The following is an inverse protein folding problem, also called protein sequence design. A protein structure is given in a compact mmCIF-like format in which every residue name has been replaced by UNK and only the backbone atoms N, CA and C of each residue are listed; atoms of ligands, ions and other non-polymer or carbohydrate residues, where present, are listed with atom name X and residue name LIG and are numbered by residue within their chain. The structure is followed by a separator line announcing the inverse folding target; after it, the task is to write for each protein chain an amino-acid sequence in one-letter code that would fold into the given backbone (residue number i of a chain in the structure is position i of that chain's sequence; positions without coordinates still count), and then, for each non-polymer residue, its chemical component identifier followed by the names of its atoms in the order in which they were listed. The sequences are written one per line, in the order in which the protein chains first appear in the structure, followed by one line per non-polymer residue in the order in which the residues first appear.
data_IF_895826022522
#
_entry.id   IF_895826022522
#
_cell.length_a   1.000
_cell.length_b   1.000
_cell.length_c   1.000
_cell.angle_alpha   90.00
_cell.angle_beta   90.00
_cell.angle_gamma   90.00
#
_symmetry.space_group_name_H-M   'P 1'
#
loop_
_entity.id
_entity.type
_entity.pdbx_description
1 polymer ?
#
# COMPACT_ATOMS: atom_id res chain seq x y z
N UNK A 1 -14.48 -35.27 -5.24
CA UNK A 1 -13.60 -33.89 -6.11
C UNK A 1 -12.06 -33.30 -5.23
N UNK A 2 -10.92 -33.09 -5.54
CA UNK A 2 -10.26 -32.34 -4.92
C UNK A 2 -10.66 -31.70 -4.02
N UNK A 3 -10.49 -31.50 -2.54
CA UNK A 3 -10.91 -30.46 -1.84
C UNK A 3 -9.62 -29.46 -1.89
N UNK A 4 -9.74 -28.31 -2.51
CA UNK A 4 -8.97 -27.38 -2.53
C UNK A 4 -9.06 -26.49 -1.11
N UNK A 5 -7.64 -27.11 -0.58
CA UNK A 5 -7.29 -26.68 0.54
C UNK A 5 -6.75 -25.18 0.13
N UNK A 6 -7.65 -24.27 0.16
CA UNK A 6 -7.12 -22.69 0.29
C UNK A 6 -6.90 -22.60 1.94
N UNK A 7 -6.00 -22.02 2.52
CA UNK A 7 -5.77 -21.63 3.67
C UNK A 7 -6.59 -20.18 3.59
N UNK A 8 -7.42 -19.75 4.02
CA UNK A 8 -8.40 -18.45 3.71
C UNK A 8 -7.79 -17.77 5.27
N UNK A 9 -7.55 -18.22 6.16
CA UNK A 9 -6.71 -17.70 7.32
C UNK A 9 -5.93 -16.90 6.81
N UNK A 10 -4.92 -17.62 5.83
CA UNK A 10 -3.55 -17.08 5.19
C UNK A 10 -4.09 -16.17 4.50
N UNK A 11 -5.07 -15.79 3.89
CA UNK A 11 -5.16 -14.83 2.74
C UNK A 11 -5.99 -13.60 3.48
N UNK A 12 -6.73 -13.73 4.30
CA UNK A 12 -7.32 -13.06 5.45
C UNK A 12 -5.86 -12.25 6.14
N UNK A 13 -5.12 -12.70 6.72
CA UNK A 13 -3.66 -12.29 7.41
C UNK A 13 -2.99 -11.55 5.89
N UNK A 14 -2.68 -11.67 4.68
CA UNK A 14 -1.99 -11.45 3.91
C UNK A 14 -2.73 -10.44 3.56
N UNK A 15 -4.36 -10.26 3.25
CA UNK A 15 -5.11 -8.74 3.45
C UNK A 15 -5.04 -8.03 4.14
N UNK A 16 -4.73 -8.29 5.07
CA UNK A 16 -4.40 -7.42 6.95
C UNK A 16 -3.23 -6.61 6.32
N UNK A 17 -2.18 -7.25 6.12
CA UNK A 17 -0.81 -6.77 6.10
C UNK A 17 -0.92 -6.10 4.84
N UNK A 18 -1.57 -6.42 3.40
CA UNK A 18 -0.92 -5.42 3.31
C UNK A 18 -2.22 -3.46 3.42
N UNK A 19 -3.15 -3.76 3.93
CA UNK A 19 -3.84 -2.55 4.62
C UNK A 19 -2.95 -2.34 5.90
N UNK A 20 -2.96 -2.44 6.40
CA UNK A 20 -2.07 -1.92 7.40
C UNK A 20 -0.28 -0.98 6.73
N UNK A 21 0.35 -2.19 5.80
CA UNK A 21 1.89 -1.25 4.98
C UNK A 21 0.97 -0.65 4.80
N UNK A 22 0.19 -0.38 3.51
CA UNK A 22 -0.17 0.81 3.37
C UNK A 22 -0.73 1.71 4.11
N UNK A 23 -1.54 2.12 5.19
CA UNK A 23 -1.43 2.87 6.21
C UNK A 23 -0.46 3.41 6.54
N UNK A 24 0.83 2.34 7.04
CA UNK A 24 2.16 2.63 7.39
C UNK A 24 2.78 3.97 6.37
N UNK A 25 2.85 3.46 5.19
CA UNK A 25 3.24 4.03 3.65
C UNK A 25 2.62 5.94 3.82
N UNK A 26 1.38 5.92 3.97
CA UNK A 26 0.34 7.00 3.78
C UNK A 26 0.75 7.96 4.57
N UNK A 27 0.46 7.19 6.20
CA UNK A 27 0.38 7.81 7.04
C UNK A 27 1.71 8.36 7.99
N UNK A 28 2.75 7.24 8.02
CA UNK A 28 3.97 7.66 8.42
C UNK A 28 5.06 8.33 7.47
N UNK A 29 5.24 7.02 6.35
CA UNK A 29 6.59 7.55 5.90
C UNK A 29 6.50 8.94 4.93
N UNK A 30 5.36 8.82 4.01
CA UNK A 30 5.06 9.81 3.86
C UNK A 30 4.79 11.21 4.21
N UNK A 31 4.66 11.27 5.77
CA UNK A 31 4.26 12.42 6.45
C UNK A 31 6.21 12.81 6.69
N UNK A 32 6.83 11.66 7.35
CA UNK A 32 8.53 11.87 7.73
C UNK A 32 9.43 12.72 6.61
N UNK A 33 8.98 11.80 5.25
CA UNK A 33 9.93 12.45 3.98
C UNK A 33 9.67 14.02 3.68
N UNK A 34 7.86 13.99 3.70
CA UNK A 34 7.36 15.23 4.03
C UNK A 34 8.22 16.64 4.68
N UNK A 35 8.24 16.35 5.99
CA UNK A 35 8.85 17.12 6.99
C UNK A 35 10.36 16.96 7.03
N UNK A 36 11.13 16.01 6.17
CA UNK A 36 12.45 16.00 6.44
C UNK A 36 12.88 17.13 4.91
N UNK A 37 12.06 16.91 4.09
CA UNK A 37 11.96 17.61 2.86
C UNK A 37 11.89 19.41 3.25
N UNK A 38 11.24 19.17 3.79
CA UNK A 38 10.69 20.92 3.98
C UNK A 38 11.78 21.50 4.98
N UNK A 39 12.85 20.56 5.79
CA UNK A 39 13.58 21.18 6.73
C UNK A 39 14.59 21.62 5.47
N UNK A 40 15.16 20.83 4.52
CA UNK A 40 16.68 21.21 3.53
C UNK A 40 16.08 21.99 2.70
N UNK A 41 14.45 22.25 1.98
CA UNK A 41 13.95 23.51 1.31
C UNK A 41 14.45 24.89 1.61
N UNK A 42 15.07 24.79 2.44
CA UNK A 42 15.85 26.47 3.08
C UNK A 42 17.37 26.87 2.66
N UNK A 43 18.00 25.40 2.79
CA UNK A 43 19.18 25.08 2.42
C UNK A 43 19.47 24.95 0.31
N UNK A 44 18.31 24.59 -0.36
CA UNK A 44 18.62 24.72 -1.77
C UNK A 44 18.04 25.75 -1.91
N UNK A 45 19.03 26.55 -3.37
CA UNK A 45 18.90 27.46 -4.34
C UNK A 45 19.14 27.14 -5.28
N UNK A 46 18.15 27.68 -6.29
CA UNK A 46 18.07 27.34 -8.04
C UNK A 46 17.77 26.29 -8.77
N UNK A 47 18.13 25.80 -9.65
CA UNK A 47 17.89 24.28 -10.76
C UNK A 47 17.88 23.06 -9.93
N UNK A 48 18.97 22.64 -8.76
CA UNK A 48 18.80 21.93 -7.81
C UNK A 48 17.44 21.77 -7.10
N UNK A 49 16.66 22.81 -6.78
CA UNK A 49 15.82 22.96 -5.82
C UNK A 49 14.45 22.44 -7.04
N UNK A 50 14.27 22.90 -8.17
CA UNK A 50 13.26 22.21 -9.05
C UNK A 50 13.22 21.12 -9.86
N UNK A 51 14.64 20.57 -9.51
CA UNK A 51 14.72 19.15 -10.27
C UNK A 51 14.43 18.02 -8.58
N UNK A 52 14.85 18.34 -7.71
CA UNK A 52 14.10 17.88 -6.69
C UNK A 52 13.17 17.88 -6.13
N UNK A 53 12.18 19.01 -6.38
CA UNK A 53 10.26 19.42 -6.16
C UNK A 53 9.93 18.21 -7.19
N UNK A 54 10.52 18.09 -8.31
CA UNK A 54 10.45 17.37 -9.78
C UNK A 54 9.95 16.01 -9.21
N UNK A 55 11.42 15.29 -8.90
CA UNK A 55 11.29 14.01 -8.23
C UNK A 55 10.67 13.91 -7.06
N UNK A 56 10.68 14.81 -5.80
CA UNK A 56 9.64 14.27 -4.92
C UNK A 56 8.21 14.39 -5.33
N UNK A 57 7.74 15.31 -6.92
CA UNK A 57 6.26 14.74 -6.62
C UNK A 57 6.05 13.67 -7.78
N UNK A 58 7.10 13.15 -8.84
CA UNK A 58 7.07 12.03 -8.77
C UNK A 58 6.77 10.81 -8.02
N UNK A 59 7.71 10.91 -6.54
CA UNK A 59 8.43 9.98 -5.61
C UNK A 59 6.40 9.97 -5.28
N UNK A 60 5.67 11.21 -5.17
CA UNK A 60 4.55 11.08 -4.10
C UNK A 60 3.55 10.38 -5.12
N UNK A 61 3.64 10.46 -6.83
CA UNK A 61 2.56 9.67 -7.29
C UNK A 61 2.77 8.21 -7.59
N UNK A 62 3.50 8.08 -7.36
CA UNK A 62 4.30 6.44 -7.22
C UNK A 62 3.68 5.61 -6.16
N UNK A 63 3.96 6.56 -4.58
CA UNK A 63 3.44 5.89 -3.83
C UNK A 63 1.84 5.79 -3.53
N UNK A 64 1.20 6.87 -4.03
CA UNK A 64 -0.57 6.47 -4.03
C UNK A 64 -0.53 5.64 -5.04
N UNK A 65 -0.32 5.41 -6.35
CA UNK A 65 -0.42 4.22 -6.72
C UNK A 65 -0.31 3.54 -6.17
N UNK A 66 1.13 2.97 -5.51
CA UNK A 66 1.19 1.90 -4.82
C UNK A 66 0.25 1.48 -3.72
N UNK A 67 0.14 2.14 -2.44
CA UNK A 67 -0.88 2.22 -1.88
C UNK A 67 -2.21 1.80 -2.23
N UNK A 68 -2.87 2.45 -3.79
CA UNK A 68 -3.94 1.62 -4.31
C UNK A 68 -4.07 0.55 -4.63
N UNK A 69 -2.59 0.04 -5.32
CA UNK A 69 -2.53 -1.46 -5.82
C UNK A 69 -2.88 -2.75 -4.50
N UNK A 70 -2.17 -1.93 -3.56
CA UNK A 70 -1.91 -2.69 -2.47
C UNK A 70 -3.75 -2.99 -1.68
N UNK A 71 -4.21 -1.55 -2.03
CA UNK A 71 -5.54 -1.80 -1.02
C UNK A 71 -6.65 -2.43 -1.63
N UNK A 72 -6.49 -2.51 -3.23
CA UNK A 72 -7.09 -3.35 -4.11
C UNK A 72 -6.57 -5.11 -3.92
N UNK A 73 -5.33 -5.60 -3.52
CA UNK A 73 -5.24 -6.76 -3.57
C UNK A 73 -5.75 -6.89 -2.57
N UNK A 74 -5.38 -6.42 -1.31
CA UNK A 74 -5.76 -6.44 0.42
C UNK A 74 -7.22 -6.64 0.34
N UNK A 75 -8.01 -5.90 -0.37
CA UNK A 75 -9.75 -6.31 -0.37
C UNK A 75 -10.29 -7.14 -1.12
N UNK A 76 -9.06 -7.83 -2.36
CA UNK A 76 -8.97 -8.95 -3.41
C UNK A 76 -9.01 -10.14 -2.80
N UNK A 77 -8.21 -10.17 -1.44
CA UNK A 77 -7.43 -11.34 -0.78
C UNK A 77 -8.81 -11.30 0.20
N UNK A 78 -9.63 -10.64 0.74
CA UNK A 78 -10.64 -10.88 1.86
C UNK A 78 -11.74 -10.99 0.72
N UNK A 79 -12.19 -10.45 -0.39
CA UNK A 79 -13.28 -11.08 -0.85
C UNK A 79 -13.43 -12.61 -1.29
N UNK A 80 -11.79 -13.14 -2.15
CA UNK A 80 -11.89 -14.29 -2.23
C UNK A 80 -11.59 -15.36 -0.74
N UNK A 81 -11.02 -15.06 0.12
CA UNK A 81 -11.18 -15.91 1.34
C UNK A 81 -13.15 -15.99 2.01
N UNK A 82 -13.72 -14.71 1.49
CA UNK A 82 -15.27 -15.53 1.94
C UNK A 82 -15.85 -16.49 0.93
N UNK A 83 -15.26 -16.10 -0.29
CA UNK A 83 -16.12 -17.08 -0.97
C UNK A 83 -15.58 -18.33 -1.28
N UNK A 84 -14.61 -18.55 -0.56
CA UNK A 84 -14.23 -20.56 -0.28
C UNK A 84 -14.99 -20.62 0.78
N UNK A 85 -14.66 -19.45 1.53
CA UNK A 85 -15.44 -20.14 3.01
C UNK A 85 -17.29 -20.21 3.08
N UNK A 86 -17.93 -19.88 1.98
CA UNK A 86 -18.95 -20.04 1.15
C UNK A 86 -19.05 -21.16 0.98
N UNK A 87 -18.68 -21.16 0.19
CA UNK A 87 -18.59 -22.64 -0.91
C UNK A 87 -18.30 -23.93 0.00
N UNK A 88 -17.29 -23.66 1.42
CA UNK A 88 -17.05 -25.07 1.95
C UNK A 88 -17.92 -25.46 3.09
N UNK A 89 -18.75 -24.42 3.16
CA UNK A 89 -20.06 -24.63 4.21
C UNK A 89 -21.70 -25.15 3.38
N UNK A 90 -21.58 -24.87 2.14
CA UNK A 90 -22.60 -24.99 1.29
C UNK A 90 -22.20 -26.88 0.75
N UNK A 91 -20.93 -27.33 0.92
CA UNK A 91 -20.36 -28.57 -0.05
C UNK A 91 -20.21 -29.58 1.48
#
# INVERSE_FOLDING_TARGET
MPVIHVNTDAMRQLGQVFVQLNDQIQNQIGQQIHNQVSQLEGDWQGISRQRYEQLYQEWRTTITQAVQHGDDLGRHLQNTSHQFENVDQQG
#
